data_IF_380539935389
#
_entry.id   IF_380539935389
#
_cell.length_a   1.000
_cell.length_b   1.000
_cell.length_c   1.000
_cell.angle_alpha   90.00
_cell.angle_beta   90.00
_cell.angle_gamma   90.00
#
_symmetry.space_group_name_H-M   'P 1'
#
loop_
_entity.id
_entity.type
_entity.pdbx_description
1 polymer ?
#
# COMPACT_ATOMS: atom_id res chain seq x y z
N UNK A 1 -12.87 -4.09 7.12
CA UNK A 1 -10.97 -3.79 6.71
C UNK A 1 -11.15 -2.42 6.37
N UNK A 2 -9.74 -1.94 6.73
CA UNK A 2 -9.64 0.05 7.64
C UNK A 2 -8.82 0.17 6.06
N UNK A 3 -9.20 1.60 5.34
CA UNK A 3 -8.46 2.33 4.90
C UNK A 3 -6.74 2.51 5.21
N UNK A 4 -5.68 2.37 5.39
CA UNK A 4 -4.48 2.43 6.12
C UNK A 4 -3.66 3.55 5.09
N UNK A 5 -3.76 3.75 3.40
CA UNK A 5 -2.96 4.39 2.48
C UNK A 5 -3.66 4.21 1.33
N UNK A 6 -3.12 5.49 0.51
CA UNK A 6 -3.59 5.83 -0.25
C UNK A 6 -2.08 7.01 -1.11
N UNK A 7 -1.66 6.28 -2.39
CA UNK A 7 -0.83 6.80 -2.78
C UNK A 7 -0.27 6.35 -4.75
N UNK A 8 0.44 6.67 -4.77
CA UNK A 8 1.18 5.91 -6.02
C UNK A 8 1.00 4.42 -6.26
N UNK A 9 1.27 3.82 -7.22
CA UNK A 9 1.03 2.41 -7.22
C UNK A 9 2.41 1.60 -6.74
N UNK A 10 3.68 2.68 -7.27
CA UNK A 10 4.69 2.25 -7.03
C UNK A 10 5.10 2.23 -4.89
N UNK A 11 4.67 3.60 -4.43
CA UNK A 11 4.49 3.90 -3.23
C UNK A 11 3.83 2.47 -2.45
N UNK A 12 2.51 2.58 -2.91
CA UNK A 12 1.50 1.47 -2.27
C UNK A 12 1.84 -0.23 -2.10
N UNK A 13 2.87 -0.22 -3.52
CA UNK A 13 3.38 -1.79 -3.63
C UNK A 13 4.77 -1.88 -2.38
N UNK A 14 5.42 -0.97 -2.38
CA UNK A 14 6.61 -0.63 -1.32
C UNK A 14 6.20 -0.74 -0.04
N UNK A 15 4.73 -0.05 0.33
CA UNK A 15 3.98 -0.55 1.81
C UNK A 15 3.50 -1.86 1.92
N UNK A 16 2.75 -1.93 1.14
CA UNK A 16 2.20 -3.31 1.15
C UNK A 16 3.40 -4.15 1.34
N UNK A 17 4.23 -4.57 0.52
CA UNK A 17 5.59 -5.64 0.81
C UNK A 17 6.13 -5.54 2.14
N UNK A 18 6.10 -4.32 2.82
CA UNK A 18 6.97 -4.12 4.03
C UNK A 18 6.06 -4.40 5.16
N UNK A 19 4.72 -4.07 4.79
CA UNK A 19 3.37 -4.71 6.19
C UNK A 19 3.28 -6.57 5.80
N UNK A 20 3.15 -6.93 4.35
CA UNK A 20 3.38 -8.26 4.67
C UNK A 20 4.63 -9.01 4.87
N UNK A 21 5.96 -8.32 5.25
CA UNK A 21 6.66 -8.81 5.69
C UNK A 21 7.03 -8.95 7.42
N UNK A 22 5.74 -7.93 7.79
CA UNK A 22 6.17 -8.05 9.18
C UNK A 22 4.38 -8.57 9.20
N UNK A 23 3.97 -9.94 8.59
CA UNK A 23 2.84 -10.14 9.01
C UNK A 23 1.26 -10.11 8.67
N UNK A 24 1.86 -8.81 8.40
CA UNK A 24 0.63 -7.69 8.26
C UNK A 24 -0.42 -8.17 6.67
N UNK A 25 -1.44 -8.86 6.64
CA UNK A 25 -2.02 -9.01 5.56
C UNK A 25 -2.90 -7.91 4.88
N UNK A 26 -2.17 -7.36 3.34
CA UNK A 26 -3.06 -6.34 3.24
C UNK A 26 -3.47 -6.42 1.67
N UNK A 27 -4.53 -5.66 1.77
CA UNK A 27 -5.83 -5.99 0.39
C UNK A 27 -5.59 -5.02 -0.07
N UNK A 28 -5.36 -4.38 -1.76
CA UNK A 28 -5.52 -2.76 -2.41
C UNK A 28 -6.99 -3.14 -3.22
N UNK A 29 -8.02 -2.05 -2.43
CA UNK A 29 -9.32 -1.94 -2.96
C UNK A 29 -9.39 -1.87 -4.57
N UNK A 30 -8.92 -1.15 -5.24
CA UNK A 30 -8.97 -1.10 -6.24
C UNK A 30 -8.07 -1.87 -7.54
N UNK A 31 -7.54 -3.03 -6.93
CA UNK A 31 -6.59 -3.90 -7.98
C UNK A 31 -7.62 -4.17 -8.78
N UNK A 32 -8.94 -4.52 -9.11
CA UNK A 32 -9.70 -5.29 -9.80
C UNK A 32 -9.85 -4.15 -10.88
N UNK A 33 -9.52 -2.39 -10.68
CA UNK A 33 -9.51 -2.14 -11.74
C UNK A 33 -8.32 -2.53 -12.79
N UNK A 34 -6.99 -2.38 -12.02
CA UNK A 34 -5.67 -3.39 -12.82
C UNK A 34 -5.97 -3.88 -14.21
N UNK A 35 -7.29 -5.03 -13.88
CA UNK A 35 -6.89 -5.60 -14.82
C UNK A 35 -8.36 -5.42 -15.46
N UNK A 36 -9.32 -4.18 -15.67
CA UNK A 36 -10.86 -4.16 -16.36
C UNK A 36 -9.89 -3.10 -17.12
N UNK A 37 -8.77 -1.62 -16.54
CA UNK A 37 -7.99 -0.65 -16.97
C UNK A 37 -7.12 -0.33 -16.41
N UNK A 38 -5.84 -1.32 -17.08
CA UNK A 38 -4.30 -1.50 -16.58
C UNK A 38 -4.02 -0.11 -16.57
N UNK A 39 -4.46 0.99 -17.96
CA UNK A 39 -3.71 2.21 -17.74
C UNK A 39 -4.44 3.47 -16.71
N UNK A 40 -5.55 3.23 -16.25
CA UNK A 40 -5.72 4.13 -14.79
C UNK A 40 -5.28 4.03 -13.77
N UNK A 41 -3.99 2.84 -13.26
CA UNK A 41 -3.67 2.23 -12.38
C UNK A 41 -1.98 1.90 -12.30
N UNK A 42 -1.45 1.81 -13.24
CA UNK A 42 0.02 1.62 -14.17
C UNK A 42 0.61 2.63 -13.09
N UNK A 43 1.96 2.55 -13.08
CA UNK A 43 3.16 3.99 -13.02
C UNK A 43 2.95 4.68 -14.26
N UNK A 44 2.14 5.69 -13.91
CA UNK A 44 1.64 6.72 -14.73
C UNK A 44 -0.09 6.80 -14.93
N UNK A 45 -0.76 6.31 -14.12
CA UNK A 45 -2.47 5.85 -14.14
C UNK A 45 -2.66 6.91 -13.12
N UNK A 46 -3.71 8.09 -13.23
CA UNK A 46 -4.39 9.02 -12.78
C UNK A 46 -4.53 8.16 -10.87
N UNK A 47 -5.23 7.54 -11.06
CA UNK A 47 -5.89 6.95 -10.03
C UNK A 47 -5.03 6.32 -9.11
N UNK A 48 -5.08 6.88 -7.33
CA UNK A 48 -4.15 6.07 -6.62
C UNK A 48 -4.79 4.84 -5.76
N UNK A 49 -3.85 3.99 -5.82
CA UNK A 49 -3.91 2.83 -5.33
C UNK A 49 -4.52 2.61 -3.75
N UNK A 50 -5.23 2.10 -3.36
CA UNK A 50 -5.96 2.36 -1.58
C UNK A 50 -5.33 1.04 -1.11
N UNK A 51 -4.80 1.28 -0.35
CA UNK A 51 -4.56 -0.09 0.77
C UNK A 51 -5.65 -0.47 1.96
N UNK A 52 -6.03 -1.33 2.26
CA UNK A 52 -6.68 -1.98 3.33
C UNK A 52 -6.60 -3.06 3.98
N UNK A 53 -6.25 -2.66 5.44
CA UNK A 53 -5.94 -3.95 6.36
C UNK A 53 -7.41 -4.67 7.42
N UNK A 54 -7.06 -5.37 7.86
CA UNK A 54 -7.82 -5.95 8.99
C UNK A 54 -7.77 -4.63 9.84
N UNK A 55 -9.21 -4.58 11.03
CA UNK A 55 -9.12 -3.28 11.63
C UNK A 55 -8.16 -3.47 13.45
N UNK A 56 -7.98 -5.10 13.62
CA UNK A 56 -7.37 -5.27 14.52
C UNK A 56 -5.49 -4.78 13.86
N UNK A 57 -5.23 -5.32 12.59
CA UNK A 57 -3.91 -4.39 12.47
C UNK A 57 -4.14 -2.96 11.92
N UNK A 58 -4.65 -2.10 12.45
CA UNK A 58 -4.42 -0.84 11.83
C UNK A 58 -3.76 -0.47 12.77
N UNK A 59 -3.35 -0.49 13.96
CA UNK A 59 -2.44 0.34 15.00
C UNK A 59 -1.09 -0.56 14.38
N UNK A 60 -0.79 -1.42 14.17
CA UNK A 60 0.59 -1.93 14.00
C UNK A 60 0.76 -1.17 12.35
N UNK A 61 -0.24 -1.51 11.15
CA UNK A 61 0.45 -0.68 10.00
C UNK A 61 0.72 0.69 9.72
N UNK A 62 -0.25 1.72 10.92
CA UNK A 62 0.15 2.91 10.89
C UNK A 62 1.64 3.15 11.38
N UNK A 63 1.99 2.72 12.35
CA UNK A 63 3.37 2.96 12.64
C UNK A 63 4.52 2.33 11.91
N UNK A 64 4.33 1.35 10.78
CA UNK A 64 5.14 1.08 9.99
C UNK A 64 5.04 1.86 8.63
N UNK A 65 3.39 2.53 8.31
CA UNK A 65 3.50 3.73 7.11
C UNK A 65 4.25 4.91 7.56
N UNK A 66 3.96 5.47 8.92
CA UNK A 66 4.74 6.63 9.69
C UNK A 66 6.93 6.57 9.90
N UNK A 67 6.40 5.34 9.95
CA UNK A 67 8.18 4.84 10.12
C UNK A 67 9.24 5.07 8.27
N UNK A 68 8.15 4.38 8.11
CA UNK A 68 8.53 4.81 5.77
C UNK A 68 8.46 5.90 5.57
N UNK A 69 7.60 6.95 5.91
CA UNK A 69 7.62 7.75 5.42
C UNK A 69 8.82 9.38 6.31
N UNK A 70 9.19 8.36 7.23
CA UNK A 70 10.44 9.31 7.93
C UNK A 70 11.82 8.79 7.36
N UNK A 71 11.62 8.17 6.18
CA UNK A 71 12.51 7.23 5.41
C UNK A 71 13.40 5.98 6.30
N UNK A 72 12.94 5.78 7.43
CA UNK A 72 13.34 4.52 8.39
C UNK A 72 13.69 3.11 7.76
N UNK A 73 13.39 3.03 6.62
CA UNK A 73 13.75 1.64 6.10
C UNK A 73 14.55 2.03 4.81
N UNK A 74 15.35 1.40 4.76
CA UNK A 74 16.39 1.35 3.80
C UNK A 74 15.86 0.59 2.39
N UNK A 75 14.92 1.06 1.95
CA UNK A 75 14.93 0.82 0.59
C UNK A 75 15.57 -0.06 -0.88
N UNK A 76 16.77 -0.14 -0.87
CA UNK A 76 17.78 -0.15 -1.82
C UNK A 76 17.25 -0.41 -2.90
N UNK A 77 17.62 0.08 -4.19
CA UNK A 77 17.28 -0.76 -5.70
C UNK A 77 17.65 -1.71 -5.81
#
# INVERSE_FOLDING_TARGET
MVEIFRGSYIESMNIKNLLENNGISVFIANEYMSNIQPWSVSAGGNDPAILKVLEKDMADSKVIIDRYNKGEYNLTE
#
